data_IF_914210081699
#
_entry.id   IF_914210081699
#
_cell.length_a   1.000
_cell.length_b   1.000
_cell.length_c   1.000
_cell.angle_alpha   90.00
_cell.angle_beta   90.00
_cell.angle_gamma   90.00
#
_symmetry.space_group_name_H-M   'P 1'
#
loop_
_entity.id
_entity.type
_entity.pdbx_description
1 polymer ?
#
# COMPACT_ATOMS: atom_id res chain seq x y z
N UNK A 1 8.35 8.93 27.64
CA UNK A 1 9.59 7.95 27.49
C UNK A 1 9.75 6.59 28.33
N UNK A 2 8.87 6.18 29.58
CA UNK A 2 9.33 5.37 30.47
C UNK A 2 8.30 4.33 30.02
N UNK A 3 7.56 4.68 28.99
CA UNK A 3 5.89 3.60 28.45
C UNK A 3 6.69 2.66 27.10
N UNK A 4 7.59 2.81 26.89
CA UNK A 4 7.95 2.10 25.67
C UNK A 4 8.99 0.62 26.26
N UNK A 5 9.58 0.64 27.62
CA UNK A 5 10.18 -0.39 27.88
C UNK A 5 9.75 -1.51 28.66
N UNK A 6 8.49 -1.41 28.83
CA UNK A 6 7.43 -2.05 29.32
C UNK A 6 7.31 -3.61 28.39
N UNK A 7 7.13 -3.51 26.60
CA UNK A 7 6.74 -4.35 25.97
C UNK A 7 7.88 -5.09 26.14
N UNK A 8 9.06 -5.69 26.52
CA UNK A 8 9.90 -5.89 26.20
C UNK A 8 10.12 -7.38 27.28
N UNK A 9 8.89 -7.09 28.15
CA UNK A 9 9.51 -8.25 29.25
C UNK A 9 8.19 -9.15 29.67
N UNK A 10 7.14 -8.90 28.08
CA UNK A 10 6.12 -9.81 27.69
C UNK A 10 6.30 -10.92 26.80
N UNK A 11 7.08 -11.72 27.09
CA UNK A 11 6.94 -12.85 25.84
C UNK A 11 5.66 -14.11 25.92
N UNK A 12 4.71 -13.57 24.99
CA UNK A 12 3.58 -13.44 24.80
C UNK A 12 4.23 -14.07 23.82
N UNK A 13 4.08 -15.62 23.32
CA UNK A 13 4.26 -16.37 22.29
C UNK A 13 3.86 -15.88 21.27
N UNK A 14 4.69 -15.16 20.44
CA UNK A 14 5.28 -14.50 18.66
C UNK A 14 3.60 -14.75 18.22
N UNK A 15 2.64 -13.92 17.71
CA UNK A 15 1.65 -14.40 17.31
C UNK A 15 1.98 -15.25 15.84
N UNK A 16 0.96 -16.29 16.24
CA UNK A 16 1.37 -17.32 15.05
C UNK A 16 1.69 -17.20 13.15
N UNK A 17 1.03 -15.66 13.41
CA UNK A 17 1.30 -15.33 12.26
C UNK A 17 2.76 -14.21 11.68
N UNK A 18 3.50 -14.60 12.73
CA UNK A 18 4.44 -13.50 12.61
C UNK A 18 5.75 -14.97 12.87
N UNK A 19 6.34 -14.45 11.80
CA UNK A 19 8.30 -15.59 11.34
C UNK A 19 9.05 -14.32 11.21
N UNK A 20 9.79 -14.08 12.39
CA UNK A 20 11.29 -13.39 12.46
C UNK A 20 12.21 -13.74 12.15
N UNK A 21 13.33 -13.53 10.91
CA UNK A 21 14.36 -14.26 10.45
C UNK A 21 15.49 -13.14 9.61
N UNK A 22 16.38 -13.08 9.49
CA UNK A 22 17.02 -12.58 8.59
C UNK A 22 16.65 -12.69 7.49
N UNK A 23 16.51 -12.12 6.66
CA UNK A 23 16.44 -11.77 5.51
C UNK A 23 17.63 -11.35 4.30
N UNK A 24 18.09 -10.16 4.94
CA UNK A 24 19.10 -9.87 3.92
C UNK A 24 20.75 -9.70 4.75
N UNK A 25 21.56 -9.45 4.26
CA UNK A 25 22.51 -9.00 4.93
C UNK A 25 22.62 -7.61 5.08
N UNK A 26 23.42 -6.96 5.97
CA UNK A 26 23.15 -5.41 6.61
C UNK A 26 24.11 -4.57 5.14
N UNK A 27 24.96 -4.83 4.73
CA UNK A 27 25.95 -4.42 3.14
C UNK A 27 24.84 -4.57 2.30
N UNK A 28 23.85 -5.74 1.83
CA UNK A 28 22.77 -5.78 1.00
C UNK A 28 22.27 -4.37 1.01
N UNK A 29 21.42 -4.75 2.37
CA UNK A 29 20.11 -3.40 2.86
C UNK A 29 20.91 -1.80 2.48
N UNK A 30 22.24 -1.72 2.30
CA UNK A 30 22.89 -0.24 2.28
C UNK A 30 23.01 -0.07 0.85
N UNK A 31 23.24 -1.00 -0.05
CA UNK A 31 23.82 -1.03 -1.57
C UNK A 31 22.10 -0.47 -2.34
N UNK A 32 21.23 -1.65 -1.33
CA UNK A 32 19.76 -1.00 -1.91
C UNK A 32 19.30 -0.27 -1.87
N UNK A 33 19.71 0.58 -0.52
CA UNK A 33 18.96 2.11 -0.21
C UNK A 33 19.98 2.93 -0.95
N UNK A 34 21.18 2.68 -1.51
CA UNK A 34 21.68 3.90 -2.12
C UNK A 34 21.25 3.62 -3.91
N UNK A 35 21.14 2.33 -4.35
CA UNK A 35 20.69 2.30 -5.50
C UNK A 35 19.26 3.04 -5.47
N UNK A 36 18.33 2.82 -4.54
CA UNK A 36 17.17 3.32 -5.23
C UNK A 36 17.12 4.94 -4.47
N UNK A 37 17.70 5.42 -3.83
CA UNK A 37 18.44 7.13 -3.82
C UNK A 37 18.70 7.47 -5.15
N UNK A 38 19.64 6.71 -5.91
CA UNK A 38 19.54 7.71 -6.85
C UNK A 38 19.02 7.49 -8.07
N UNK A 39 18.29 6.00 -8.01
CA UNK A 39 16.97 5.93 -8.95
C UNK A 39 16.01 6.85 -8.84
N UNK A 40 15.82 7.35 -7.34
CA UNK A 40 14.35 8.29 -6.89
C UNK A 40 13.33 7.56 -7.04
N UNK A 41 12.47 8.06 -5.57
CA UNK A 41 11.71 7.53 -5.52
C UNK A 41 10.05 8.23 -6.20
N UNK A 42 8.88 7.88 -5.96
CA UNK A 42 7.63 8.31 -6.78
C UNK A 42 7.11 8.92 -5.58
N UNK A 43 6.15 10.03 -6.06
CA UNK A 43 5.45 10.26 -4.92
C UNK A 43 3.82 10.20 -5.64
N UNK A 44 2.84 9.30 -5.09
CA UNK A 44 1.72 9.44 -5.93
C UNK A 44 0.97 8.96 -4.73
N UNK A 45 -0.65 9.46 -4.83
CA UNK A 45 -1.36 8.65 -3.64
C UNK A 45 -1.19 7.30 -3.36
N UNK A 46 -1.89 7.03 -2.12
CA UNK A 46 -1.51 5.78 -2.05
C UNK A 46 -3.37 4.85 -1.86
N UNK A 47 -3.30 3.82 -2.09
CA UNK A 47 -5.14 2.96 -2.14
C UNK A 47 -5.25 2.91 -0.89
N UNK A 48 -4.35 2.70 -0.29
CA UNK A 48 -4.26 2.94 1.62
C UNK A 48 -4.93 3.86 2.17
N UNK A 49 -4.64 5.27 1.46
CA UNK A 49 -5.18 6.67 1.84
C UNK A 49 -6.93 7.34 1.52
N UNK A 50 -7.70 6.54 0.74
CA UNK A 50 -8.48 7.09 -0.03
C UNK A 50 -9.38 8.20 0.11
N UNK A 51 -9.54 7.84 1.28
CA UNK A 51 -10.78 8.82 1.84
C UNK A 51 -10.22 10.34 2.98
N UNK A 52 -8.80 10.69 2.25
CA UNK A 52 -8.94 12.07 3.43
C UNK A 52 -8.48 13.06 1.71
N UNK A 53 -8.92 14.31 1.74
CA UNK A 53 -8.09 15.54 0.92
C UNK A 53 -6.96 16.03 1.37
N UNK A 54 -6.24 15.76 2.75
CA UNK A 54 -5.00 16.07 3.36
C UNK A 54 -3.96 15.25 3.18
N UNK A 55 -4.12 14.15 2.71
CA UNK A 55 -2.60 13.26 3.05
C UNK A 55 -1.72 12.85 2.28
N UNK A 56 -0.36 12.95 2.40
CA UNK A 56 0.53 12.72 1.94
C UNK A 56 0.62 11.74 0.80
N UNK A 57 1.47 12.22 -0.27
CA UNK A 57 1.92 10.94 -1.17
C UNK A 57 2.67 9.76 -0.35
N UNK A 58 2.48 8.71 -1.17
CA UNK A 58 3.61 7.52 -0.47
C UNK A 58 4.83 7.96 -1.22
N UNK A 59 5.76 7.52 -0.51
CA UNK A 59 7.05 7.75 -1.00
C UNK A 59 7.66 5.94 -1.38
N UNK A 60 7.53 6.30 -2.58
CA UNK A 60 7.67 4.31 -3.11
C UNK A 60 8.73 4.71 -4.24
N UNK A 61 9.21 3.06 -4.79
CA UNK A 61 10.03 2.92 -5.63
C UNK A 61 9.52 1.01 -6.05
N UNK A 62 8.99 1.34 -7.38
CA UNK A 62 8.52 0.06 -7.50
C UNK A 62 10.04 -0.68 -8.29
N UNK A 63 10.04 -2.16 -8.00
CA UNK A 63 10.99 -2.79 -8.14
C UNK A 63 10.88 -3.75 -9.00
N UNK A 64 9.90 -4.69 -8.64
CA UNK A 64 8.90 -5.89 -9.88
C UNK A 64 7.62 -5.99 -9.45
N UNK A 65 6.85 -5.71 -11.03
CA UNK A 65 5.02 -6.25 -10.66
C UNK A 65 5.22 -6.94 -11.76
N UNK A 66 3.87 -7.94 -11.59
CA UNK A 66 3.76 -8.95 -12.29
C UNK A 66 4.57 -9.08 -13.53
N UNK A 67 5.75 -9.37 -12.86
CA UNK A 67 6.60 -9.93 -14.52
C UNK A 67 7.12 -9.15 -15.38
N UNK A 68 7.44 -7.70 -14.63
CA UNK A 68 7.85 -6.46 -15.08
C UNK A 68 9.32 -6.10 -14.09
N UNK A 69 10.13 -5.87 -14.37
CA UNK A 69 11.58 -5.43 -13.60
C UNK A 69 11.13 -3.55 -13.67
N UNK A 70 10.89 -2.62 -12.66
CA UNK A 70 10.38 -1.56 -13.28
C UNK A 70 11.95 -0.82 -12.24
N UNK A 71 12.67 -1.70 -11.57
CA UNK A 71 13.86 -0.95 -10.98
C UNK A 71 15.56 -1.77 -11.09
N UNK A 72 15.77 -2.09 -12.15
CA UNK A 72 16.85 -3.17 -12.84
C UNK A 72 18.06 -3.00 -11.77
N UNK A 73 18.51 -1.93 -11.56
CA UNK A 73 19.79 -2.16 -10.58
C UNK A 73 19.28 -2.54 -8.93
N UNK A 74 18.22 -2.02 -8.33
CA UNK A 74 17.59 -2.50 -6.84
C UNK A 74 17.33 -4.01 -7.37
N UNK A 75 16.88 -4.86 -8.56
CA UNK A 75 16.65 -5.71 -8.47
C UNK A 75 17.60 -6.28 -8.87
N UNK A 76 18.62 -6.19 -9.48
CA UNK A 76 19.77 -7.32 -9.52
C UNK A 76 20.23 -7.22 -8.19
N UNK A 77 20.12 -6.72 -6.74
CA UNK A 77 21.07 -6.46 -5.41
C UNK A 77 19.87 -7.67 -4.77
N UNK A 78 18.36 -7.30 -5.14
CA UNK A 78 17.46 -8.28 -4.24
C UNK A 78 17.67 -10.09 -4.92
N UNK A 79 17.38 -9.94 -6.71
CA UNK A 79 17.60 -11.18 -7.00
C UNK A 79 18.03 -12.33 -6.49
N UNK A 80 19.25 -12.83 -6.25
CA UNK A 80 20.05 -13.38 -5.66
C UNK A 80 19.52 -13.93 -4.08
N UNK A 81 18.57 -13.37 -3.39
CA UNK A 81 17.99 -13.18 -2.09
C UNK A 81 16.71 -14.43 -2.01
N UNK A 82 15.73 -13.99 -3.61
CA UNK A 82 14.57 -14.47 -3.99
C UNK A 82 14.47 -15.72 -3.16
N UNK A 83 14.78 -16.65 -3.27
CA UNK A 83 15.06 -18.05 -2.95
C UNK A 83 14.88 -18.23 -1.53
N UNK A 84 15.67 -17.29 -0.83
CA UNK A 84 15.95 -17.33 0.75
C UNK A 84 14.01 -16.54 1.36
N UNK A 85 14.05 -15.54 0.96
CA UNK A 85 12.46 -14.43 0.76
C UNK A 85 11.57 -15.52 0.64
N UNK A 86 11.46 -16.67 -0.27
CA UNK A 86 10.11 -17.22 -0.68
C UNK A 86 10.16 -18.27 0.34
N UNK A 87 11.30 -18.70 0.95
CA UNK A 87 11.35 -19.66 2.13
C UNK A 87 11.25 -19.62 3.02
N UNK A 88 11.13 -17.64 3.74
CA UNK A 88 10.31 -17.32 4.26
C UNK A 88 9.32 -17.14 4.89
N UNK A 89 8.21 -17.22 3.34
CA UNK A 89 7.01 -16.99 3.12
C UNK A 89 6.00 -18.28 3.05
N UNK A 90 7.05 -19.53 2.73
CA UNK A 90 7.06 -20.82 2.57
C UNK A 90 6.30 -21.76 4.01
N UNK A 91 7.43 -21.05 4.86
CA UNK A 91 6.94 -21.56 6.35
C UNK A 91 6.20 -20.99 6.86
N UNK A 92 5.69 -19.69 7.05
CA UNK A 92 4.52 -18.85 7.31
C UNK A 92 3.07 -19.81 6.74
N UNK A 93 3.44 -19.80 5.43
CA UNK A 93 2.20 -20.84 4.55
C UNK A 93 1.98 -22.14 4.83
N UNK A 94 3.32 -22.83 5.65
CA UNK A 94 2.97 -24.50 5.82
C UNK A 94 2.39 -24.28 7.52
N UNK A 95 2.66 -23.41 8.27
CA UNK A 95 2.24 -22.94 9.65
C UNK A 95 0.87 -23.24 9.56
N UNK A 96 0.29 -22.65 8.56
CA UNK A 96 -1.05 -22.71 8.55
C UNK A 96 -1.49 -23.75 7.83
N UNK A 97 -0.98 -24.87 7.33
CA UNK A 97 -1.81 -25.54 6.00
C UNK A 97 -1.65 -25.45 5.09
N UNK A 98 -0.91 -24.32 4.11
CA UNK A 98 -1.23 -24.55 3.19
C UNK A 98 0.26 -24.86 2.29
N UNK A 99 0.03 -25.19 1.88
CA UNK A 99 1.54 -26.69 0.87
C UNK A 99 1.49 -25.73 -0.63
N UNK A 100 1.27 -24.34 -1.27
CA UNK A 100 1.89 -23.87 -2.52
C UNK A 100 2.98 -22.91 -2.28
N UNK A 101 3.93 -23.24 -3.62
CA UNK A 101 4.72 -22.51 -3.33
C UNK A 101 4.64 -20.83 -3.19
N UNK A 102 5.45 -20.15 -3.09
CA UNK A 102 5.01 -18.90 -2.86
C UNK A 102 5.22 -18.13 -3.93
N UNK A 103 5.35 -17.29 -4.91
CA UNK A 103 4.87 -16.40 -5.96
C UNK A 103 5.31 -15.06 -5.21
N UNK A 104 5.91 -14.22 -5.98
CA UNK A 104 5.71 -12.63 -5.71
C UNK A 104 5.44 -12.05 -6.99
N UNK A 105 4.35 -11.37 -6.66
CA UNK A 105 3.78 -11.01 -7.43
C UNK A 105 4.08 -9.18 -7.73
N UNK A 106 4.49 -8.48 -6.87
CA UNK A 106 5.18 -7.35 -6.30
C UNK A 106 6.00 -6.99 -5.24
N UNK A 107 6.78 -6.59 -5.71
CA UNK A 107 8.19 -6.35 -4.58
C UNK A 107 8.84 -4.14 -5.04
N UNK A 108 7.97 -3.66 -3.67
CA UNK A 108 8.33 -2.05 -4.03
C UNK A 108 9.33 -1.47 -2.83
N UNK A 109 9.75 -0.94 -2.97
CA UNK A 109 10.35 0.06 -1.81
C UNK A 109 10.13 0.82 -1.35
N UNK A 110 9.67 1.04 0.14
CA UNK A 110 8.73 2.23 0.91
C UNK A 110 9.52 2.72 2.01
N UNK A 111 9.33 4.02 1.61
CA UNK A 111 10.63 5.55 2.62
C UNK A 111 9.49 6.12 3.21
N UNK A 112 9.93 6.27 4.65
CA UNK A 112 9.33 7.22 5.56
C UNK A 112 10.10 8.36 6.30
N UNK A 113 10.20 9.50 6.27
CA UNK A 113 10.84 10.35 6.86
C UNK A 113 10.98 11.82 7.56
N UNK A 114 10.83 11.79 8.95
CA UNK A 114 10.97 12.43 10.11
C UNK A 114 10.65 14.30 9.39
N UNK A 115 9.47 15.15 9.70
CA UNK A 115 9.25 16.09 9.37
C UNK A 115 8.87 16.40 8.14
N UNK A 116 8.49 14.82 7.22
CA UNK A 116 7.86 14.76 5.96
C UNK A 116 6.36 14.75 6.09
N UNK A 117 5.69 14.87 5.11
CA UNK A 117 4.44 14.71 5.18
C UNK A 117 3.69 12.93 5.33
N UNK A 118 4.94 12.15 4.81
CA UNK A 118 4.70 10.87 5.12
C UNK A 118 5.67 10.45 6.21
N UNK A 119 5.57 10.54 7.50
CA UNK A 119 6.35 10.24 8.88
C UNK A 119 5.45 8.96 9.10
N UNK A 120 4.54 8.41 8.95
CA UNK A 120 4.20 7.24 9.11
C UNK A 120 3.31 6.48 8.20
N UNK A 121 2.17 5.45 8.79
CA UNK A 121 0.99 5.00 7.92
C UNK A 121 0.50 4.06 8.68
N UNK A 122 -1.27 4.67 8.88
CA UNK A 122 -2.30 3.83 9.55
C UNK A 122 -2.66 2.38 9.46
N UNK A 123 -3.16 2.50 10.40
CA UNK A 123 -3.44 1.34 10.18
C UNK A 123 -3.92 0.53 9.04
N UNK A 124 -3.49 -0.77 8.87
CA UNK A 124 -4.47 -1.06 7.35
C UNK A 124 -4.50 -2.60 7.04
N UNK A 125 -5.07 -3.26 6.66
CA UNK A 125 -4.53 -4.86 6.13
C UNK A 125 -3.71 -4.78 4.79
N UNK A 126 -2.79 -5.57 4.13
CA UNK A 126 -2.70 -5.81 2.71
C UNK A 126 -3.72 -6.51 1.93
N UNK A 127 -4.21 -6.49 0.64
CA UNK A 127 -4.93 -6.80 0.07
C UNK A 127 -4.67 -8.40 -0.42
N UNK A 128 -3.28 -8.75 -0.48
CA UNK A 128 -2.18 -10.04 -1.31
C UNK A 128 -2.61 -10.55 0.37
N UNK A 129 -2.52 -12.53 0.01
CA UNK A 129 -2.50 -13.05 0.76
C UNK A 129 -1.37 -13.11 1.80
N UNK A 130 -0.03 -13.19 1.03
CA UNK A 130 0.86 -12.92 2.34
C UNK A 130 1.95 -12.10 1.96
N UNK A 131 2.29 -10.76 3.16
CA UNK A 131 3.25 -9.58 3.16
C UNK A 131 4.81 -10.18 3.57
N UNK A 132 5.29 -9.73 2.92
CA UNK A 132 6.83 -9.72 3.59
C UNK A 132 7.73 -8.33 3.91
N UNK A 133 8.04 -8.18 4.67
CA UNK A 133 8.52 -7.00 4.93
C UNK A 133 9.80 -6.96 5.46
N UNK A 134 10.97 -6.38 4.80
CA UNK A 134 12.01 -6.32 5.56
C UNK A 134 12.84 -5.08 5.87
N UNK A 135 13.58 -5.35 6.67
CA UNK A 135 13.83 -3.34 7.32
C UNK A 135 15.30 -3.71 6.68
N UNK A 136 15.40 -2.40 5.72
CA UNK A 136 16.56 -2.35 4.78
C UNK A 136 17.76 -1.48 6.03
N UNK A 137 16.99 -0.61 7.07
CA UNK A 137 17.62 -0.16 7.87
C UNK A 137 17.29 -0.41 9.38
N UNK A 138 17.80 0.12 10.26
CA UNK A 138 17.86 -0.23 12.13
C UNK A 138 16.91 0.80 12.78
N UNK A 139 15.85 0.78 13.63
CA UNK A 139 16.11 1.88 14.40
C UNK A 139 16.83 1.86 16.12
N UNK A 140 17.51 3.28 16.10
CA UNK A 140 17.95 3.16 17.01
C UNK A 140 18.22 2.77 18.38
N UNK A 141 17.30 2.51 18.47
CA UNK A 141 16.27 2.02 19.59
C UNK A 141 16.54 0.65 19.86
N UNK A 142 16.40 -0.25 18.84
CA UNK A 142 16.62 -1.49 18.64
C UNK A 142 18.14 -2.02 18.73
N UNK A 143 19.30 -1.24 18.50
CA UNK A 143 20.55 -1.55 18.37
C UNK A 143 20.68 -1.60 17.07
N UNK A 144 20.42 -1.23 15.98
CA UNK A 144 20.65 -1.09 14.91
C UNK A 144 22.39 -0.38 14.46
N UNK A 145 23.06 -1.53 13.56
CA UNK A 145 24.11 -1.24 13.81
C UNK A 145 24.73 -0.92 12.24
N UNK A 146 25.15 0.50 11.89
CA UNK A 146 25.52 0.72 9.84
C UNK A 146 24.48 1.70 9.48
N UNK A 147 24.95 2.34 8.95
CA UNK A 147 23.91 3.06 7.59
C UNK A 147 23.21 3.90 8.61
N UNK A 148 22.24 4.60 7.62
CA UNK A 148 20.99 5.93 7.73
C UNK A 148 20.40 4.94 8.98
N UNK A 149 19.96 5.44 10.61
CA UNK A 149 19.44 5.01 11.43
C UNK A 149 18.07 6.33 11.18
N UNK A 150 17.16 5.77 12.12
CA UNK A 150 15.85 6.41 12.49
C UNK A 150 15.74 6.18 13.73
N UNK A 151 14.78 6.90 14.53
CA UNK A 151 13.89 7.06 15.96
C UNK A 151 12.72 7.19 15.08
N UNK A 152 11.66 6.67 16.36
CA UNK A 152 10.17 6.24 16.51
C UNK A 152 9.98 4.99 14.84
N UNK A 153 9.21 5.69 14.83
CA UNK A 153 8.92 4.59 13.30
C UNK A 153 8.66 3.19 13.14
N UNK A 154 8.25 2.82 14.17
CA UNK A 154 7.93 1.35 14.50
C UNK A 154 6.99 0.25 13.67
N UNK A 155 7.13 -0.80 12.97
CA UNK A 155 5.89 -1.42 12.73
C UNK A 155 5.77 -1.74 13.64
N UNK A 156 4.28 -1.94 13.72
CA UNK A 156 3.01 -2.61 14.61
C UNK A 156 2.31 -3.22 13.68
N UNK A 157 2.15 -4.49 14.69
CA UNK A 157 1.21 -5.50 13.90
C UNK A 157 0.13 -5.63 15.21
N UNK A 158 -1.13 -5.72 14.76
CA UNK A 158 -2.61 -6.67 15.40
C UNK A 158 -3.22 -7.09 15.17
N UNK A 159 -3.58 -7.99 16.11
CA UNK A 159 -4.56 -9.07 15.94
C UNK A 159 -6.16 -8.20 16.46
N UNK A 160 -7.05 -8.60 16.17
CA UNK A 160 -8.60 -8.05 16.58
C UNK A 160 -9.49 -8.29 15.20
N UNK A 161 -10.59 -8.45 15.67
CA UNK A 161 -12.15 -7.87 14.78
C UNK A 161 -11.99 -6.52 13.93
N UNK A 162 -12.28 -6.64 12.73
CA UNK A 162 -12.79 -5.25 12.44
C UNK A 162 -13.37 -4.52 13.28
N UNK A 163 -12.66 -3.40 13.41
CA UNK A 163 -13.44 -2.86 14.27
C UNK A 163 -13.93 -1.60 13.34
N UNK A 164 -15.57 -2.19 12.66
CA UNK A 164 -16.53 -1.56 12.12
C UNK A 164 -16.65 0.36 12.16
N UNK A 165 -15.87 1.05 11.63
CA UNK A 165 -15.82 2.63 11.85
C UNK A 165 -14.52 3.05 12.07
N UNK A 166 -13.80 2.28 12.78
CA UNK A 166 -12.58 2.79 13.19
C UNK A 166 -11.58 3.15 11.57
N UNK A 167 -11.63 3.81 11.02
CA UNK A 167 -11.00 3.65 9.82
C UNK A 167 -9.87 4.75 10.08
N UNK A 168 -9.35 5.60 11.52
CA UNK A 168 -8.54 6.23 11.71
C UNK A 168 -8.17 5.66 13.11
N UNK A 169 -7.19 5.07 13.05
CA UNK A 169 -6.04 5.10 14.55
C UNK A 169 -5.38 6.33 15.10
N UNK A 170 -6.21 6.83 15.89
CA UNK A 170 -5.73 8.24 17.12
C UNK A 170 -4.51 7.44 17.51
N UNK A 171 -4.12 8.31 18.50
CA UNK A 171 -2.74 7.89 19.80
C UNK A 171 -3.40 6.99 20.03
N UNK A 172 -5.07 7.26 20.69
CA UNK A 172 -5.79 6.49 21.55
C UNK A 172 -5.94 5.11 20.95
N UNK A 173 -5.78 4.73 19.97
CA UNK A 173 -5.83 3.28 19.48
C UNK A 173 -4.83 2.84 19.88
N UNK A 174 -3.12 3.52 19.94
CA UNK A 174 -2.31 2.52 20.15
C UNK A 174 -2.49 2.18 21.50
N UNK A 175 -2.81 3.53 22.78
CA UNK A 175 -3.14 3.56 23.97
C UNK A 175 -4.26 1.87 24.09
N UNK A 176 -5.10 1.67 23.54
CA UNK A 176 -6.19 1.25 23.79
C UNK A 176 -6.29 -0.19 23.53
N UNK A 177 -5.45 -0.26 22.30
CA UNK A 177 -5.35 -2.14 21.92
C UNK A 177 -4.50 -3.20 22.45
N UNK A 178 -5.12 -3.54 23.54
CA UNK A 178 -4.81 -4.71 23.74
C UNK A 178 -4.24 -5.91 22.85
N UNK A 179 -3.03 -5.87 23.26
CA UNK A 179 -2.45 -7.02 21.78
C UNK A 179 -1.25 -6.04 20.81
N UNK A 180 -1.33 -4.79 20.34
CA UNK A 180 -0.43 -4.49 19.82
C UNK A 180 1.13 -5.00 20.06
N UNK A 181 1.68 -5.59 18.65
CA UNK A 181 2.81 -5.86 19.07
C UNK A 181 3.98 -4.86 18.10
N UNK A 182 4.96 -4.31 18.71
CA UNK A 182 6.08 -3.71 17.73
C UNK A 182 7.24 -4.06 17.24
N UNK A 183 6.90 -4.46 16.27
CA UNK A 183 8.13 -5.63 15.84
C UNK A 183 9.76 -4.74 15.88
N UNK A 184 10.58 -5.51 16.58
CA UNK A 184 11.96 -4.95 16.99
C UNK A 184 12.45 -4.79 15.28
N UNK A 185 12.88 -3.52 14.96
CA UNK A 185 13.28 -3.25 13.74
C UNK A 185 15.12 -3.36 13.61
N UNK A 186 15.04 -4.75 13.14
CA UNK A 186 16.98 -5.04 13.24
C UNK A 186 17.40 -4.69 11.20
N UNK A 187 18.16 -4.50 10.83
CA UNK A 187 18.67 -4.33 9.64
C UNK A 187 18.87 -5.79 8.82
N UNK A 188 18.24 -5.66 7.88
CA UNK A 188 18.20 -7.07 7.27
C UNK A 188 17.00 -8.46 8.19
N UNK A 189 16.83 -8.09 9.06
CA UNK A 189 15.28 -8.69 9.53
C UNK A 189 14.33 -8.74 8.51
N UNK A 190 13.28 -9.59 9.06
CA UNK A 190 12.08 -9.41 7.81
C UNK A 190 10.72 -9.93 8.74
N UNK A 191 9.62 -9.72 8.53
CA UNK A 191 8.46 -9.91 9.44
C UNK A 191 7.83 -10.66 7.83
N UNK A 192 7.19 -12.00 8.27
CA UNK A 192 6.36 -12.43 7.44
C UNK A 192 4.78 -12.08 7.97
N UNK A 193 4.00 -11.82 7.63
CA UNK A 193 2.21 -11.51 7.81
C UNK A 193 1.14 -12.05 6.75
N UNK A 194 -0.24 -12.40 6.78
CA UNK A 194 -1.05 -12.41 6.35
C UNK A 194 -2.06 -10.76 5.87
N UNK A 195 -3.03 -11.07 4.99
CA UNK A 195 -4.29 -10.11 4.92
C UNK A 195 -5.45 -9.96 5.96
N UNK A 196 -4.66 -10.69 7.14
CA UNK A 196 -5.66 -11.08 8.41
C UNK A 196 -5.31 -9.79 9.57
N UNK A 197 -3.78 -9.80 9.66
CA UNK A 197 -3.72 -8.83 10.30
C UNK A 197 -2.99 -7.16 10.25
N UNK A 198 -3.45 -6.85 11.35
CA UNK A 198 -3.40 -4.98 10.80
C UNK A 198 -2.37 -4.57 11.70
N UNK A 199 -1.42 -3.82 10.58
CA UNK A 199 -0.44 -3.50 10.36
C UNK A 199 -0.07 -1.56 10.23
N UNK A 200 0.41 -1.31 10.30
CA UNK A 200 0.96 0.68 9.99
C UNK A 200 2.56 0.75 11.11
N UNK A 201 2.73 1.96 10.49
CA UNK A 201 4.28 2.72 10.92
C UNK A 201 3.71 3.66 12.18
N UNK A 202 4.19 3.57 12.80
CA UNK A 202 4.35 4.58 13.89
C UNK A 202 4.88 6.17 13.82
N UNK A 203 4.70 7.44 14.09
CA UNK A 203 5.39 8.17 13.09
C UNK A 203 7.28 8.32 13.57
N UNK A 204 7.89 8.65 12.55
CA UNK A 204 9.23 8.95 12.92
C UNK A 204 9.61 10.27 13.61
N UNK A 205 10.58 9.91 14.68
CA UNK A 205 10.81 11.31 15.79
C UNK A 205 12.06 12.02 14.72
N UNK A 206 13.43 10.96 14.02
CA UNK A 206 14.01 11.57 13.22
C UNK A 206 14.22 10.33 12.11
N UNK A 207 15.36 10.98 11.50
CA UNK A 207 15.74 9.94 10.10
C UNK A 207 14.76 9.68 9.15
N UNK A 208 15.20 8.69 8.16
CA UNK A 208 14.47 8.16 7.24
C UNK A 208 14.47 6.45 7.32
N UNK A 209 13.51 5.84 7.30
CA UNK A 209 12.94 4.19 7.26
C UNK A 209 13.18 3.88 6.04
N UNK A 210 13.51 2.81 5.76
CA UNK A 210 13.49 2.08 4.35
C UNK A 210 13.14 0.70 4.73
N UNK A 211 12.25 0.48 3.69
CA UNK A 211 11.26 -1.32 3.70
C UNK A 211 11.66 -1.70 2.28
N UNK A 212 11.57 -3.13 2.13
CA UNK A 212 11.06 -3.66 1.04
C UNK A 212 10.43 -4.53 1.29
N UNK A 213 9.01 -4.24 0.64
CA UNK A 213 8.41 -5.33 0.93
C UNK A 213 8.06 -5.90 -0.52
N UNK A 214 7.12 -7.31 -0.05
CA UNK A 214 7.40 -8.16 -1.10
C UNK A 214 5.87 -8.76 -0.71
N UNK A 215 4.45 -8.49 -1.91
CA UNK A 215 3.54 -9.25 -1.68
C UNK A 215 3.83 -10.62 -2.75
N UNK A 216 2.82 -11.53 -1.52
CA UNK A 216 2.80 -12.93 -2.20
C UNK A 216 1.58 -13.44 -2.21
N UNK A 217 1.51 -14.26 -3.90
CA UNK A 217 0.49 -14.62 -3.90
C UNK A 217 -1.16 -14.13 -3.79
N UNK A 218 -0.87 -13.02 -4.66
CA UNK A 218 -2.21 -12.20 -4.53
C UNK A 218 -3.10 -12.82 -5.97
N UNK A 219 -4.08 -12.60 -5.76
CA UNK A 219 -5.12 -13.30 -6.68
C UNK A 219 -5.52 -12.32 -8.08
N UNK A 220 -5.62 -12.86 -8.69
CA UNK A 220 -5.98 -11.73 -10.74
C UNK A 220 -6.91 -10.62 -9.74
N UNK A 221 -8.07 -10.80 -9.21
CA UNK A 221 -8.17 -9.61 -8.83
C UNK A 221 -8.37 -8.42 -8.13
N UNK A 222 -7.38 -9.11 -7.03
CA UNK A 222 -6.39 -8.03 -6.36
C UNK A 222 -5.47 -7.08 -7.51
N UNK A 223 -4.70 -8.07 -8.31
CA UNK A 223 -4.28 -7.62 -9.18
C UNK A 223 -4.79 -6.85 -10.57
N UNK A 224 -5.98 -7.33 -10.55
CA UNK A 224 -6.79 -6.40 -11.53
C UNK A 224 -7.34 -4.78 -10.99
N UNK A 225 -8.02 -5.29 -10.00
CA UNK A 225 -8.60 -4.32 -8.97
C UNK A 225 -7.77 -3.40 -8.55
N UNK A 226 -6.08 -3.20 -8.63
CA UNK A 226 -5.07 -2.03 -8.42
C UNK A 226 -4.64 -1.69 -9.81
N UNK A 227 -5.17 -2.22 -10.71
CA UNK A 227 -4.63 -1.92 -12.53
C UNK A 227 -5.33 -0.79 -12.93
N UNK A 228 -5.07 0.63 -12.68
CA UNK A 228 -5.57 1.75 -13.22
C UNK A 228 -5.69 1.34 -14.79
N UNK A 229 -7.01 1.26 -15.12
CA UNK A 229 -7.57 1.28 -16.65
C UNK A 229 -7.65 2.81 -16.97
N UNK A 230 -7.92 2.63 -18.31
CA UNK A 230 -8.24 4.48 -18.97
C UNK A 230 -9.60 3.88 -19.36
N UNK A 231 -10.79 5.05 -18.58
CA UNK A 231 -11.76 5.14 -19.03
C UNK A 231 -12.11 6.34 -20.39
N UNK A 232 -12.88 5.54 -21.37
CA UNK A 232 -12.97 7.12 -21.79
C UNK A 232 -14.62 7.36 -22.30
N UNK A 233 -14.60 8.55 -22.07
CA UNK A 233 -16.27 9.31 -21.84
C UNK A 233 -16.12 9.97 -22.82
N UNK A 234 -17.42 9.54 -24.01
CA UNK A 234 -17.47 10.37 -25.47
C UNK A 234 -18.64 11.33 -25.31
N UNK A 235 -19.17 12.37 -25.24
CA UNK A 235 -19.80 13.16 -25.22
C UNK A 235 -20.57 13.36 -26.79
N UNK A 236 -21.28 12.45 -27.48
CA UNK A 236 -22.00 12.54 -28.53
C UNK A 236 -23.23 13.83 -28.91
N UNK A 237 -23.87 13.95 -27.45
CA UNK A 237 -24.79 14.96 -27.26
C UNK A 237 -23.88 16.69 -28.03
N UNK A 238 -25.37 17.23 -28.12
CA UNK A 238 -25.62 19.35 -28.48
C UNK A 238 -25.08 20.05 -27.08
N UNK A 239 -24.50 19.50 -26.02
CA UNK A 239 -24.26 20.49 -24.94
C UNK A 239 -23.02 20.07 -24.21
N UNK A 240 -22.31 20.67 -23.65
CA UNK A 240 -20.96 20.22 -22.98
C UNK A 240 -22.03 19.28 -21.68
N UNK A 241 -21.09 18.59 -20.87
CA UNK A 241 -21.48 17.36 -19.64
C UNK A 241 -20.21 17.77 -18.71
N UNK A 242 -20.90 18.01 -17.57
CA UNK A 242 -19.40 18.30 -16.62
C UNK A 242 -19.48 16.59 -15.75
N UNK A 243 -18.67 15.89 -15.88
CA UNK A 243 -17.72 14.17 -15.51
C UNK A 243 -17.39 14.76 -14.12
N UNK A 244 -18.01 13.79 -13.21
CA UNK A 244 -17.61 13.78 -12.08
C UNK A 244 -17.27 12.45 -11.41
N UNK A 245 -16.42 12.21 -10.79
CA UNK A 245 -16.16 10.94 -10.37
C UNK A 245 -16.72 10.78 -8.00
N UNK A 246 -17.43 9.95 -8.37
CA UNK A 246 -18.27 9.71 -7.49
C UNK A 246 -17.93 8.38 -6.59
N UNK A 247 -16.77 8.09 -6.12
CA UNK A 247 -16.67 6.87 -5.63
C UNK A 247 -16.43 5.77 -6.17
N UNK A 248 -16.46 4.82 -5.23
CA UNK A 248 -16.52 3.23 -5.63
C UNK A 248 -18.24 2.76 -5.81
N UNK A 249 -18.47 1.33 -6.57
CA UNK A 249 -19.54 1.36 -6.66
C UNK A 249 -20.59 0.60 -5.12
N UNK A 250 -19.46 0.13 -4.09
CA UNK A 250 -19.46 -0.39 -2.99
C UNK A 250 -19.94 1.02 -1.87
N UNK A 251 -19.26 2.43 -2.17
CA UNK A 251 -19.51 3.59 -1.25
C UNK A 251 -19.21 4.67 -2.20
N UNK A 252 -20.89 5.15 -2.68
CA UNK A 252 -20.59 6.08 -3.54
C UNK A 252 -20.91 7.46 -2.81
N UNK A 253 -20.11 8.26 -3.04
CA UNK A 253 -20.35 9.53 -1.51
C UNK A 253 -21.01 10.58 -2.75
N UNK A 254 -20.08 12.13 -2.38
CA UNK A 254 -19.95 12.97 -2.91
C UNK A 254 -19.33 13.13 -3.65
N UNK A 255 -19.53 13.59 -5.32
CA UNK A 255 -19.09 13.51 -6.94
C UNK A 255 -18.12 14.68 -6.54
N UNK A 256 -16.60 14.44 -7.31
CA UNK A 256 -15.79 15.64 -7.65
C UNK A 256 -15.33 15.55 -8.84
N UNK A 257 -15.95 16.68 -9.05
CA UNK A 257 -15.60 17.22 -10.68
C UNK A 257 -14.51 17.18 -11.07
N UNK A 258 -14.34 16.06 -12.35
CA UNK A 258 -13.11 15.93 -13.18
C UNK A 258 -12.73 16.64 -14.36
N UNK A 259 -13.82 16.59 -14.85
CA UNK A 259 -13.39 17.39 -16.48
C UNK A 259 -14.67 18.01 -16.84
N UNK A 260 -15.06 18.97 -17.98
CA UNK A 260 -15.96 18.75 -18.56
C UNK A 260 -15.85 18.43 -19.95
N UNK A 261 -16.92 17.65 -20.91
CA UNK A 261 -16.85 16.91 -21.95
C UNK A 261 -17.72 17.84 -23.04
N UNK A 262 -16.74 18.73 -23.60
CA UNK A 262 -17.66 19.45 -25.05
C UNK A 262 -18.12 18.44 -25.53
N UNK A 263 -19.66 18.82 -26.70
CA UNK A 263 -19.85 18.13 -27.45
C UNK A 263 -18.87 17.21 -28.47
N UNK A 264 -18.95 16.26 -29.10
CA UNK A 264 -18.17 15.41 -29.86
C UNK A 264 -16.77 15.32 -29.43
N UNK A 265 -16.28 15.36 -28.03
CA UNK A 265 -14.83 15.43 -27.19
C UNK A 265 -15.32 13.90 -26.27
N UNK A 266 -14.37 13.37 -26.49
CA UNK A 266 -13.42 12.15 -25.36
C UNK A 266 -12.47 12.76 -24.50
N UNK A 267 -13.30 12.58 -23.30
CA UNK A 267 -12.25 12.68 -22.34
C UNK A 267 -11.35 11.12 -21.99
N UNK A 268 -10.60 10.72 -21.34
CA UNK A 268 -9.90 9.87 -20.72
C UNK A 268 -9.57 10.54 -19.42
N UNK A 269 -10.15 8.93 -18.45
CA UNK A 269 -9.78 9.34 -16.82
C UNK A 269 -8.97 8.10 -16.57
N UNK A 270 -7.87 8.31 -16.25
CA UNK A 270 -7.00 6.97 -15.54
C UNK A 270 -7.94 6.31 -14.17
N UNK A 271 -8.17 5.32 -13.87
CA UNK A 271 -9.19 5.38 -12.87
C UNK A 271 -9.33 3.72 -12.61
N UNK A 272 -9.85 2.87 -11.96
CA UNK A 272 -9.83 1.95 -11.20
C UNK A 272 -10.85 0.66 -11.66
N UNK A 273 -10.89 -0.13 -11.29
CA UNK A 273 -12.29 -1.30 -11.43
C UNK A 273 -13.14 -0.16 -9.94
N UNK A 274 -14.40 -0.63 -10.54
CA UNK A 274 -15.53 -0.53 -9.05
C UNK A 274 -15.85 1.37 -9.67
N UNK A 275 -15.09 1.92 -9.67
CA UNK A 275 -14.98 3.54 -9.69
C UNK A 275 -16.49 4.30 -10.40
N UNK A 276 -17.28 4.57 -9.78
CA UNK A 276 -18.70 5.11 -10.14
C UNK A 276 -17.91 6.83 -10.91
N UNK A 277 -18.79 7.07 -12.24
CA UNK A 277 -18.59 8.51 -12.62
C UNK A 277 -19.91 8.95 -12.76
N UNK A 278 -20.17 10.24 -12.82
CA UNK A 278 -21.42 10.50 -13.00
C UNK A 278 -21.24 11.63 -14.32
N UNK A 279 -21.95 11.71 -15.31
CA UNK A 279 -21.83 12.97 -15.90
C UNK A 279 -23.18 13.73 -15.97
N UNK A 280 -22.79 15.10 -15.73
CA UNK A 280 -24.42 15.91 -15.26
C UNK A 280 -24.24 16.87 -16.31
N UNK A 281 -25.33 17.89 -16.98
CA UNK A 281 -25.94 18.92 -17.90
C UNK A 281 -25.72 19.77 -16.85
N UNK A 282 -26.12 21.03 -17.32
CA UNK A 282 -25.86 22.41 -16.76
C UNK A 282 -26.69 22.98 -16.15
N UNK A 283 -27.82 22.05 -15.73
CA UNK A 283 -28.41 21.97 -14.92
C UNK A 283 -28.67 21.44 -13.18
N UNK A 284 -27.25 20.81 -13.40
CA UNK A 284 -26.65 19.66 -12.71
C UNK A 284 -27.30 18.46 -12.41
N UNK A 285 -28.42 17.98 -13.29
CA UNK A 285 -28.99 16.69 -13.44
C UNK A 285 -28.12 15.70 -14.17
N UNK A 286 -28.02 14.39 -13.06
CA UNK A 286 -27.38 13.58 -13.77
C UNK A 286 -28.15 12.63 -15.41
N UNK A 287 -27.36 12.66 -15.98
CA UNK A 287 -27.66 12.42 -17.76
C UNK A 287 -26.91 11.29 -17.89
N UNK A 288 -25.87 10.19 -17.00
CA UNK A 288 -25.48 9.07 -17.39
C UNK A 288 -24.65 9.00 -15.83
N UNK A 289 -24.53 7.68 -15.87
CA UNK A 289 -23.87 6.94 -14.59
C UNK A 289 -22.89 5.62 -14.87
N UNK A 290 -21.64 5.53 -14.60
CA UNK A 290 -21.01 4.18 -15.00
C UNK A 290 -20.20 3.78 -14.02
N UNK A 291 -20.56 2.43 -13.72
CA UNK A 291 -19.44 1.83 -12.69
C UNK A 291 -18.53 1.06 -13.79
N UNK A 292 -17.16 1.52 -13.41
CA UNK A 292 -16.22 0.64 -14.43
C UNK A 292 -15.63 -0.72 -13.83
N UNK A 293 -15.18 -1.52 -15.06
CA UNK A 293 -16.00 -2.93 -14.17
C UNK A 293 -14.65 -3.76 -14.65
N UNK A 294 -13.25 -3.08 -14.82
CA UNK A 294 -11.51 -3.40 -14.50
C UNK A 294 -10.77 -4.20 -15.87
N UNK A 295 -12.36 -3.42 -16.99
CA UNK A 295 -11.44 -3.72 -18.67
C UNK A 295 -10.59 -2.55 -19.04
N UNK A 296 -10.51 -2.49 -20.62
CA UNK A 296 -10.54 -1.34 -21.09
C UNK A 296 -11.98 -0.80 -21.82
N UNK A 297 -12.25 0.14 -20.93
CA UNK A 297 -13.50 0.51 -20.84
C UNK A 297 -13.75 2.00 -21.45
N UNK A 298 -14.70 1.38 -22.53
CA UNK A 298 -14.64 2.55 -23.70
C UNK A 298 -16.16 2.86 -23.61
N UNK A 299 -17.04 3.69 -22.86
CA UNK A 299 -18.61 3.92 -23.27
C UNK A 299 -19.02 5.34 -24.06
N UNK A 300 -20.07 5.23 -24.93
CA UNK A 300 -20.29 6.12 -25.35
C UNK A 300 -21.96 6.58 -25.20
N UNK A 301 -21.88 7.96 -25.39
CA UNK A 301 -23.32 8.66 -24.79
C UNK A 301 -23.78 8.64 -25.74
N UNK A 302 -25.11 8.66 -26.16
CA UNK A 302 -26.22 9.43 -27.24
C UNK A 302 -27.68 10.34 -26.03
N UNK A 303 -27.42 11.17 -26.53
CA UNK A 303 -28.02 12.00 -25.09
C UNK A 303 -29.67 12.05 -25.33
N UNK A 304 -30.28 11.24 -24.65
CA UNK A 304 -31.78 10.96 -24.80
C UNK A 304 -32.16 9.76 -24.02
N UNK A 305 -31.30 8.90 -23.29
CA UNK A 305 -31.97 7.42 -22.52
C UNK A 305 -31.08 7.67 -21.54
N UNK A 306 -31.92 7.92 -20.71
CA UNK A 306 -32.18 7.34 -18.96
C UNK A 306 -33.53 6.64 -18.89
#
# INVERSE_FOLDING_TARGET
MLRWALAAALALAAPPHLLEGDALPPEVCARIIDAAERQGFSYAPDTIDRDDSLRPPSVQLEVFEQDEVRAPEVMALVAPYLPRLRGLVDRAKRAKGVDTPTRFDWIFLRKYAAGRARDRLRAHKDGNLHSLNVFLNGRAEDGGSGGAQFAGGGLFLADGPEVDGVEVWTDEFLDAAAGVLVVPQRTGAAVVHDNTVWHGIAPLASGSKYSLLLFADMTDEQIDGDRATTAAFANDGAAPLALSWCGTAAEEGDCVAVATVAPGATEFQETYADHVFVATDAAGRAVARWVVDGGDFRERFVYGEL
#
